data_IF_396777140279
#
_entry.id   IF_396777140279
#
_cell.length_a   1.000
_cell.length_b   1.000
_cell.length_c   1.000
_cell.angle_alpha   90.00
_cell.angle_beta   90.00
_cell.angle_gamma   90.00
#
_symmetry.space_group_name_H-M   'P 1'
#
loop_
_entity.id
_entity.type
_entity.pdbx_description
1 polymer ?
#
# COMPACT_ATOMS: atom_id res chain seq x y z
N UNK A 1 -1.80 8.35 -1.92
CA UNK A 1 -1.33 7.44 -3.42
C UNK A 1 -1.98 8.44 -4.28
N UNK A 2 -1.78 7.82 -5.65
CA UNK A 2 -2.39 8.48 -7.09
C UNK A 2 -2.84 7.11 -7.59
N UNK A 3 -3.94 7.38 -8.74
CA UNK A 3 -4.47 6.60 -9.27
C UNK A 3 -3.48 5.39 -9.98
N UNK A 4 -2.32 6.01 -10.47
CA UNK A 4 -1.56 5.09 -11.43
C UNK A 4 -0.78 4.14 -10.58
N UNK A 5 -0.37 4.51 -9.53
CA UNK A 5 0.26 3.56 -8.22
C UNK A 5 -0.30 2.80 -7.53
N UNK A 6 -2.06 2.87 -7.43
CA UNK A 6 -2.67 2.01 -6.53
C UNK A 6 -3.44 0.95 -7.53
N UNK A 7 -3.30 1.34 -8.97
CA UNK A 7 -3.80 0.82 -10.54
C UNK A 7 -2.77 -0.65 -10.00
N UNK A 8 -0.94 0.07 -10.37
CA UNK A 8 -0.26 -1.17 -10.69
C UNK A 8 0.04 -1.92 -9.14
N UNK A 9 -0.63 -1.63 -8.21
CA UNK A 9 -0.55 -2.21 -7.01
C UNK A 9 -1.58 -3.35 -6.78
N UNK A 10 -2.97 -3.45 -7.58
CA UNK A 10 -4.34 -3.73 -7.64
C UNK A 10 -3.97 -5.41 -8.84
N UNK A 11 -3.25 -4.84 -9.83
CA UNK A 11 -2.83 -5.81 -10.69
C UNK A 11 -2.11 -6.76 -10.02
N UNK A 12 -1.23 -6.63 -9.66
CA UNK A 12 0.04 -7.20 -8.86
C UNK A 12 -0.95 -8.51 -7.86
N UNK A 13 -1.72 -7.63 -7.36
CA UNK A 13 -2.60 -8.62 -6.10
C UNK A 13 -3.44 -9.16 -7.01
N UNK A 14 -4.03 -9.27 -7.75
CA UNK A 14 -5.04 -9.77 -9.00
C UNK A 14 -4.20 -11.11 -9.57
N UNK A 15 -3.18 -10.90 -9.54
CA UNK A 15 -1.86 -11.55 -10.72
C UNK A 15 -2.10 -11.42 -12.02
N UNK A 16 -2.50 -10.34 -12.23
CA UNK A 16 -2.66 -9.49 -14.08
C UNK A 16 -1.54 -9.32 -14.67
N UNK A 17 -0.74 -10.72 -15.49
CA UNK A 17 0.26 -10.27 -16.19
C UNK A 17 -0.27 -9.27 -17.41
N UNK A 18 0.86 -8.30 -17.62
CA UNK A 18 0.54 -7.29 -18.76
C UNK A 18 1.61 -7.69 -19.59
N UNK A 19 1.12 -7.66 -21.28
CA UNK A 19 2.24 -8.02 -22.42
C UNK A 19 3.37 -7.30 -22.63
N UNK A 20 3.43 -6.16 -21.62
CA UNK A 20 4.93 -5.17 -20.86
C UNK A 20 4.59 -5.02 -19.91
N UNK A 21 5.95 -5.14 -19.65
CA UNK A 21 6.52 -4.51 -18.36
C UNK A 21 5.46 -3.56 -17.50
N UNK A 22 5.53 -3.72 -16.77
CA UNK A 22 5.36 -1.82 -16.17
C UNK A 22 6.27 -1.70 -15.35
N UNK A 23 5.83 -0.43 -14.99
CA UNK A 23 7.59 0.50 -14.34
C UNK A 23 8.12 -0.43 -12.95
N UNK A 24 7.31 -1.24 -11.88
CA UNK A 24 7.50 -1.50 -10.97
C UNK A 24 8.47 -3.02 -11.63
N UNK A 25 7.77 -3.68 -12.26
CA UNK A 25 7.77 -5.19 -13.27
C UNK A 25 9.34 -4.68 -14.11
N UNK A 26 9.87 -3.46 -14.66
CA UNK A 26 10.92 -3.02 -15.18
C UNK A 26 11.83 -2.72 -13.83
N UNK A 27 11.56 -2.45 -13.05
CA UNK A 27 12.61 -1.98 -12.14
C UNK A 27 13.09 -3.40 -11.04
N UNK A 28 11.94 -4.47 -11.39
CA UNK A 28 12.41 -5.85 -10.59
C UNK A 28 13.70 -6.10 -11.64
N UNK A 29 13.13 -6.24 -12.73
CA UNK A 29 13.88 -6.79 -13.38
C UNK A 29 15.43 -6.00 -13.63
N UNK A 30 15.41 -4.51 -13.33
CA UNK A 30 16.92 -4.54 -12.96
C UNK A 30 17.58 -4.72 -12.05
N UNK A 31 16.76 -4.81 -11.29
CA UNK A 31 17.68 -5.11 -10.12
C UNK A 31 17.93 -6.66 -10.07
N UNK A 32 17.49 -7.44 -10.94
CA UNK A 32 17.51 -8.60 -10.84
C UNK A 32 18.84 -9.07 -11.75
N UNK A 33 19.03 -8.15 -12.97
CA UNK A 33 20.46 -8.42 -13.72
C UNK A 33 21.49 -7.24 -12.98
N UNK A 34 21.37 -6.57 -11.91
CA UNK A 34 22.14 -6.14 -11.16
C UNK A 34 22.93 -7.22 -10.03
N UNK A 35 21.94 -8.15 -10.02
CA UNK A 35 21.80 -9.15 -8.61
C UNK A 35 21.76 -8.27 -7.25
N UNK A 36 21.12 -7.84 -7.16
CA UNK A 36 20.28 -6.87 -6.14
C UNK A 36 19.13 -7.82 -5.61
N UNK A 37 19.25 -8.14 -4.35
CA UNK A 37 17.87 -8.87 -3.65
C UNK A 37 17.14 -7.27 -2.79
N UNK A 38 15.78 -7.36 -2.87
CA UNK A 38 14.76 -6.30 -1.88
C UNK A 38 14.92 -7.25 -0.94
N UNK A 39 15.62 -7.16 0.64
CA UNK A 39 15.59 -7.76 1.76
C UNK A 39 13.91 -7.97 2.68
N UNK A 40 13.33 -6.43 2.70
CA UNK A 40 12.11 -5.88 3.34
C UNK A 40 12.07 -4.23 2.32
N UNK A 41 10.88 -4.07 3.06
CA UNK A 41 10.64 -2.63 2.89
C UNK A 41 9.95 -2.07 4.44
N UNK A 42 10.40 -0.92 4.77
CA UNK A 42 9.92 -0.72 6.21
C UNK A 42 8.89 1.15 5.73
N UNK A 43 8.02 0.86 6.50
CA UNK A 43 7.24 2.62 6.42
C UNK A 43 7.62 2.86 7.74
N UNK A 44 8.48 4.04 7.92
CA UNK A 44 9.72 4.46 8.70
C UNK A 44 8.77 5.84 9.54
N UNK A 45 8.34 6.56 8.70
CA UNK A 45 7.68 7.79 9.35
C UNK A 45 6.57 8.48 8.98
N UNK A 46 5.81 9.16 9.95
CA UNK A 46 4.90 10.31 9.04
C UNK A 46 4.90 11.58 9.38
N UNK A 47 5.22 12.16 8.68
CA UNK A 47 5.36 14.28 8.53
C UNK A 47 4.02 14.84 8.23
N UNK A 48 3.41 15.31 8.99
CA UNK A 48 2.37 16.34 7.80
C UNK A 48 1.60 15.78 7.27
N UNK A 49 1.51 14.39 7.84
CA UNK A 49 0.74 13.59 6.89
C UNK A 49 1.19 12.89 6.00
N UNK A 50 2.28 13.11 5.77
CA UNK A 50 3.09 12.34 4.39
C UNK A 50 4.25 11.62 4.71
N UNK A 51 3.83 10.26 4.18
CA UNK A 51 4.15 8.73 4.66
C UNK A 51 5.82 8.39 3.89
N UNK A 52 6.28 8.02 5.25
CA UNK A 52 8.04 7.97 4.14
C UNK A 52 7.99 6.53 4.52
N UNK A 53 8.94 5.62 3.43
CA UNK A 53 9.48 4.29 3.55
C UNK A 53 10.64 3.99 2.88
N UNK A 54 11.67 3.60 3.41
CA UNK A 54 12.81 2.54 3.15
C UNK A 54 12.38 1.58 2.42
N UNK A 55 13.04 1.19 1.07
CA UNK A 55 13.61 -0.23 0.66
C UNK A 55 14.83 -0.49 1.17
N UNK A 56 15.57 -2.01 2.08
CA UNK A 56 16.22 -2.16 2.04
C UNK A 56 16.84 -3.36 0.81
N UNK A 57 17.79 -3.11 0.56
CA UNK A 57 18.64 -3.87 -0.42
C UNK A 57 19.74 -4.26 -0.17
N UNK A 58 19.92 -5.79 -0.54
CA UNK A 58 21.38 -6.58 -0.87
C UNK A 58 21.85 -6.09 -1.96
N UNK A 59 23.54 -5.77 -1.70
CA UNK A 59 24.17 -5.87 -2.91
C UNK A 59 25.92 -6.33 -2.84
N UNK A 60 26.08 -7.64 -3.34
CA UNK A 60 27.09 -8.20 -3.40
C UNK A 60 27.30 -8.11 -1.62
N UNK A 61 26.68 -8.42 -0.89
CA UNK A 61 27.34 -8.28 0.59
C UNK A 61 26.36 -7.19 1.61
N UNK A 62 26.68 -5.81 0.79
CA UNK A 62 26.48 -4.57 1.18
C UNK A 62 25.00 -4.24 1.87
N UNK A 63 24.76 -3.68 2.73
CA UNK A 63 23.66 -3.34 2.91
C UNK A 63 23.00 -1.60 1.96
N UNK A 64 22.07 -1.79 1.41
CA UNK A 64 21.91 -0.22 1.13
C UNK A 64 20.86 0.09 1.32
N UNK A 65 20.34 1.11 1.61
CA UNK A 65 19.05 1.85 1.57
C UNK A 65 18.31 2.77 1.00
N UNK A 66 17.51 3.20 0.37
CA UNK A 66 16.90 3.78 -0.28
C UNK A 66 15.60 4.35 0.02
N UNK A 67 15.77 5.85 -0.10
CA UNK A 67 14.33 6.47 0.05
C UNK A 67 13.52 6.50 -0.91
N UNK A 68 11.72 6.03 -0.20
CA UNK A 68 10.91 5.66 -1.19
C UNK A 68 9.81 6.43 -1.03
N UNK A 69 8.87 6.90 -1.54
CA UNK A 69 6.88 6.45 -1.11
C UNK A 69 6.48 5.43 -0.50
N UNK A 70 5.78 4.94 0.05
CA UNK A 70 5.24 3.87 1.05
C UNK A 70 4.92 3.49 -0.36
N UNK A 71 3.66 3.78 -1.64
CA UNK A 71 3.54 3.43 -2.50
C UNK A 71 4.39 2.07 -3.82
N UNK A 72 5.46 3.42 -4.26
CA UNK A 72 6.13 2.25 -4.44
C UNK A 72 7.08 0.94 -4.17
N UNK A 73 7.35 1.45 -2.80
CA UNK A 73 8.28 0.56 -1.78
C UNK A 73 7.21 -0.92 -2.05
N UNK A 74 5.72 -0.82 -1.42
CA UNK A 74 4.89 -1.68 -1.67
C UNK A 74 4.40 -2.29 -3.03
N UNK A 75 4.33 -1.68 -4.16
CA UNK A 75 4.64 -2.38 -5.19
C UNK A 75 5.74 -2.75 -5.99
N UNK A 76 6.85 -2.51 -5.48
CA UNK A 76 8.00 -3.30 -5.55
C UNK A 76 8.18 -4.38 -4.73
N UNK A 77 7.85 -4.55 -3.13
CA UNK A 77 7.92 -5.53 -2.11
C UNK A 77 6.87 -6.61 -3.22
N UNK A 78 5.09 -6.24 -3.14
CA UNK A 78 4.94 -7.25 -3.78
C UNK A 78 5.41 -8.35 -4.85
N UNK A 79 6.10 -7.99 -5.82
CA UNK A 79 6.53 -8.03 -6.97
C UNK A 79 7.71 -9.45 -6.83
N UNK A 80 8.27 -8.31 -5.63
CA UNK A 80 9.68 -9.47 -5.29
C UNK A 80 9.62 -10.49 -4.13
N UNK A 81 8.39 -10.79 -3.77
CA UNK A 81 7.95 -11.06 -2.35
C UNK A 81 8.67 -10.93 -1.24
N UNK A 82 8.99 -9.55 -1.68
CA UNK A 82 9.86 -9.02 0.15
C UNK A 82 8.47 -8.53 1.07
N UNK A 83 9.48 -8.97 2.34
CA UNK A 83 8.64 -8.64 3.41
C UNK A 83 8.20 -6.83 3.74
N UNK A 84 6.99 -6.58 3.99
CA UNK A 84 6.69 -5.38 4.59
C UNK A 84 6.50 -5.26 6.10
N UNK A 85 7.13 -3.94 6.41
CA UNK A 85 7.58 -3.49 8.16
C UNK A 85 6.85 -2.59 7.98
N UNK A 86 6.03 -2.07 9.16
CA UNK A 86 5.77 -0.46 9.78
C UNK A 86 6.57 -0.56 10.83
N UNK A 87 7.08 0.78 10.87
CA UNK A 87 7.53 1.29 12.61
C UNK A 87 6.01 1.29 13.34
N UNK A 88 6.47 0.77 14.39
CA UNK A 88 5.11 1.19 15.54
C UNK A 88 4.93 2.48 15.66
N UNK A 89 5.45 3.72 16.14
CA UNK A 89 5.12 5.07 16.17
C UNK A 89 4.14 5.67 14.99
N UNK A 90 4.72 4.89 14.06
CA UNK A 90 3.67 5.13 12.72
C UNK A 90 2.24 4.19 12.62
N UNK A 91 2.58 2.82 12.96
CA UNK A 91 1.26 2.33 13.23
C UNK A 91 0.54 2.68 14.46
N UNK A 92 0.80 3.73 15.28
CA UNK A 92 0.62 3.89 16.32
C UNK A 92 -0.60 5.21 16.19
N UNK A 93 -0.14 6.13 14.81
CA UNK A 93 -0.91 7.32 14.29
C UNK A 93 -1.67 6.70 12.89
N UNK A 94 -1.14 5.75 12.09
CA UNK A 94 -2.17 5.25 10.89
C UNK A 94 -3.73 5.14 12.32
N UNK A 95 -4.74 5.43 11.43
CA UNK A 95 -6.03 5.26 11.47
C UNK A 95 -6.42 3.86 11.37
N UNK A 96 -6.78 2.80 12.35
CA UNK A 96 -7.08 1.87 12.71
C UNK A 96 -7.97 1.73 11.53
N UNK A 97 -7.75 0.63 10.88
CA UNK A 97 -8.06 -0.02 9.56
C UNK A 97 -9.65 -0.13 10.13
N UNK A 98 -10.61 0.41 9.59
CA UNK A 98 -11.89 0.92 10.08
C UNK A 98 -12.55 -0.11 11.06
N UNK A 99 -12.57 0.17 12.66
CA UNK A 99 -13.67 -0.61 13.42
C UNK A 99 -14.59 -1.15 12.13
N UNK A 100 -14.82 -2.69 12.19
CA UNK A 100 -15.79 -2.87 11.46
C UNK A 100 -17.37 -2.14 12.44
N UNK A 101 -18.12 -1.64 11.30
CA UNK A 101 -19.31 -0.60 11.93
C UNK A 101 -19.62 -1.60 13.23
N UNK A 102 -19.93 -0.17 14.35
CA UNK A 102 -19.93 -1.26 15.80
C UNK A 102 -21.46 -1.76 15.26
N UNK A 103 -21.52 -2.61 15.72
CA UNK A 103 -23.55 -2.80 15.63
C UNK A 103 -24.20 -1.60 15.99
N UNK A 104 -24.07 -1.22 16.63
CA UNK A 104 -25.22 0.33 17.64
C UNK A 104 -24.60 1.29 15.58
N UNK A 105 -23.75 1.22 15.28
CA UNK A 105 -23.47 2.11 14.13
C UNK A 105 -24.28 1.60 12.50
N UNK A 106 -24.41 0.30 12.86
CA UNK A 106 -25.25 -0.50 11.23
C UNK A 106 -26.66 -0.54 12.01
N UNK A 107 -27.32 -0.94 12.78
CA UNK A 107 -28.61 -0.36 13.84
C UNK A 107 -29.03 0.90 13.56
N UNK A 108 -28.08 2.01 13.72
CA UNK A 108 -28.66 3.25 13.94
C UNK A 108 -28.70 3.52 12.05
N UNK A 109 -28.04 3.36 11.07
CA UNK A 109 -27.87 3.35 9.86
C UNK A 109 -29.28 2.49 8.77
N UNK A 110 -29.48 1.08 9.60
CA UNK A 110 -30.65 0.49 9.11
C UNK A 110 -32.10 1.52 9.50
N UNK A 111 -32.16 1.64 11.21
CA UNK A 111 -33.26 2.78 11.23
C UNK A 111 -33.40 4.34 10.60
N UNK A 112 -32.16 4.32 10.14
CA UNK A 112 -32.17 5.57 9.06
C UNK A 112 -32.70 5.39 7.63
N UNK A 113 -32.72 4.06 7.18
CA UNK A 113 -33.05 3.59 5.95
C UNK A 113 -34.94 3.17 6.11
N UNK A 114 -35.29 2.46 7.02
CA UNK A 114 -36.26 2.23 7.41
C UNK A 114 -37.08 4.06 7.52
N UNK A 115 -36.70 5.08 7.42
CA UNK A 115 -37.31 6.36 7.58
C UNK A 115 -37.56 6.74 6.72
N UNK A 116 -36.50 6.80 5.46
CA UNK A 116 -35.94 7.56 4.61
C UNK A 116 -36.87 7.00 3.49
N UNK A 117 -37.59 7.89 2.77
CA UNK A 117 -38.29 7.76 1.54
C UNK A 117 -37.35 7.76 0.40
N UNK A 118 -37.63 7.05 -1.07
CA UNK A 118 -36.73 7.38 -2.23
C UNK A 118 -37.03 8.24 -3.00
N UNK A 119 -37.75 9.05 -2.38
CA UNK A 119 -37.98 10.68 -2.57
C UNK A 119 -37.25 11.40 -1.79
N UNK A 120 -36.70 11.43 -1.07
CA UNK A 120 -36.42 12.57 -0.09
C UNK A 120 -34.74 11.86 -0.63
N UNK A 121 -34.15 11.81 -1.55
CA UNK A 121 -32.96 11.20 -2.32
C UNK A 121 -32.40 12.32 -3.40
N UNK A 122 -33.41 13.30 -3.74
CA UNK A 122 -34.11 14.07 -4.59
C UNK A 122 -33.87 15.27 -4.33
N UNK A 123 -32.63 16.23 -3.82
CA UNK A 123 -32.02 17.31 -3.74
C UNK A 123 -31.10 17.75 -4.45
#
# INVERSE_FOLDING_TARGET
MGTAEAQSIALELQGVRMPRPMTHDLIRAMLAQLTVTVNRIVVTDIQNGTYFAEIHLQNNGADVVVDSRPSDAIALALRMEAPIFVEEKVAAQAIPLKKAFDEHEVEEFRRFLDKVKPQDFRQ
#
